data_IF_130668867132
#
_entry.id   IF_130668867132
#
_cell.length_a   1.000
_cell.length_b   1.000
_cell.length_c   1.000
_cell.angle_alpha   90.00
_cell.angle_beta   90.00
_cell.angle_gamma   90.00
#
_symmetry.space_group_name_H-M   'P 1'
#
loop_
_entity.id
_entity.type
_entity.pdbx_description
1 polymer ?
#
# COMPACT_ATOMS: atom_id res chain seq x y z
N UNK A 1 -15.72 -24.12 -5.54
CA UNK A 1 -14.35 -23.73 -5.14
C UNK A 1 -14.20 -24.42 -3.94
N UNK A 2 -13.02 -25.18 -3.66
CA UNK A 2 -12.09 -25.43 -2.76
C UNK A 2 -11.77 -24.58 -1.60
N UNK A 3 -12.03 -25.05 -0.37
CA UNK A 3 -11.26 -24.07 0.88
C UNK A 3 -10.01 -23.73 0.53
N UNK A 4 -9.10 -24.90 0.21
CA UNK A 4 -7.64 -24.22 -0.14
C UNK A 4 -7.67 -23.22 -1.08
N UNK A 5 -8.38 -23.33 -2.37
CA UNK A 5 -8.02 -21.90 -2.97
C UNK A 5 -8.24 -20.76 -2.31
N UNK A 6 -9.13 -20.69 -1.51
CA UNK A 6 -9.61 -19.50 -0.57
C UNK A 6 -8.64 -19.25 0.48
N UNK A 7 -8.14 -20.07 0.62
CA UNK A 7 -6.92 -19.30 2.12
C UNK A 7 -5.54 -19.13 1.36
N UNK A 8 -5.66 -20.05 0.24
CA UNK A 8 -4.32 -19.15 -0.87
C UNK A 8 -4.54 -18.12 -1.28
N UNK A 9 -5.83 -17.58 -1.91
CA UNK A 9 -6.31 -16.32 -2.31
C UNK A 9 -5.85 -15.31 -0.80
N UNK A 10 -6.21 -15.27 -0.01
CA UNK A 10 -6.62 -14.78 1.50
C UNK A 10 -5.14 -14.42 1.99
N UNK A 11 -4.23 -15.53 1.91
CA UNK A 11 -2.59 -15.41 1.89
C UNK A 11 -2.11 -14.40 0.74
N UNK A 12 -2.71 -14.59 -0.60
CA UNK A 12 -2.00 -13.65 -1.70
C UNK A 12 -2.25 -12.64 -1.36
N UNK A 13 -3.77 -12.05 -1.02
CA UNK A 13 -4.20 -10.88 -0.85
C UNK A 13 -3.43 -10.30 0.61
N UNK A 14 -3.11 -10.50 1.45
CA UNK A 14 -2.68 -10.04 2.58
C UNK A 14 -1.20 -10.05 2.22
N UNK A 15 -0.46 -10.49 1.46
CA UNK A 15 1.15 -10.43 0.93
C UNK A 15 1.01 -9.44 0.27
N UNK A 16 0.02 -8.82 -0.33
CA UNK A 16 -0.17 -7.30 -1.35
C UNK A 16 0.30 -6.12 -0.68
N UNK A 17 -0.18 -6.07 1.08
CA UNK A 17 0.26 -4.99 1.53
C UNK A 17 -0.58 -3.65 1.38
N UNK A 18 -1.96 -4.02 0.30
CA UNK A 18 -2.33 -2.39 -0.31
C UNK A 18 -2.52 -1.31 0.76
N UNK A 19 -2.17 -0.86 1.59
CA UNK A 19 -2.76 0.36 2.59
C UNK A 19 -3.32 0.88 2.16
N UNK A 20 -3.48 1.59 0.69
CA UNK A 20 -3.99 3.17 0.44
C UNK A 20 -4.10 2.22 -1.40
N UNK A 21 -5.69 1.95 -1.49
CA UNK A 21 -5.92 2.17 -2.81
C UNK A 21 -7.18 0.67 -2.97
N UNK A 22 -7.21 -0.09 -4.06
CA UNK A 22 -8.17 -1.39 -3.96
C UNK A 22 -7.21 -2.55 -4.64
N UNK A 23 -8.03 -3.50 -4.08
CA UNK A 23 -7.88 -4.75 -4.68
C UNK A 23 -8.94 -5.70 -5.27
N UNK A 24 -8.29 -6.05 -6.35
CA UNK A 24 -9.68 -6.73 -7.48
C UNK A 24 -9.57 -7.96 -7.28
N UNK A 25 -10.25 -8.82 -7.14
CA UNK A 25 -10.39 -10.29 -7.24
C UNK A 25 -11.27 -10.81 -8.65
N UNK A 26 -10.78 -11.51 -9.64
CA UNK A 26 -11.43 -11.43 -10.63
C UNK A 26 -11.58 -13.30 -10.82
N UNK A 27 -12.41 -14.08 -11.03
CA UNK A 27 -12.74 -15.52 -10.66
C UNK A 27 -13.27 -16.09 -12.66
N UNK A 28 -12.34 -17.46 -12.59
CA UNK A 28 -13.19 -17.77 -14.06
C UNK A 28 -13.83 -19.04 -13.53
N UNK A 29 -14.74 -19.34 -14.09
CA UNK A 29 -15.43 -20.43 -13.93
C UNK A 29 -15.49 -21.46 -15.36
N UNK A 30 -15.92 -22.22 -15.63
CA UNK A 30 -15.76 -23.81 -16.40
C UNK A 30 -16.89 -24.49 -15.60
N UNK A 31 -18.44 -24.88 -16.19
CA UNK A 31 -18.94 -25.57 -16.06
C UNK A 31 -19.54 -25.42 -14.61
N UNK A 32 -19.66 -23.73 -13.65
CA UNK A 32 -19.95 -23.81 -12.66
C UNK A 32 -19.27 -23.80 -11.54
N UNK A 33 -17.81 -24.47 -12.05
CA UNK A 33 -16.25 -24.83 -10.86
C UNK A 33 -15.55 -23.70 -11.74
N UNK A 34 -15.10 -22.71 -10.40
CA UNK A 34 -13.74 -22.17 -10.51
C UNK A 34 -12.69 -22.98 -11.46
N UNK A 35 -11.88 -22.38 -12.13
CA UNK A 35 -10.61 -22.90 -12.77
C UNK A 35 -9.58 -22.16 -12.49
N UNK A 36 -9.71 -20.90 -12.61
CA UNK A 36 -8.68 -19.93 -11.98
C UNK A 36 -9.15 -18.39 -11.39
N UNK A 37 -8.39 -17.78 -10.65
CA UNK A 37 -8.44 -16.34 -10.68
C UNK A 37 -7.06 -15.35 -10.72
N UNK A 38 -7.87 -13.82 -10.83
CA UNK A 38 -6.57 -13.04 -10.98
C UNK A 38 -6.69 -12.07 -9.55
N UNK A 39 -5.52 -11.64 -9.26
CA UNK A 39 -5.83 -10.48 -8.75
C UNK A 39 -4.72 -9.34 -8.52
N UNK A 40 -5.55 -8.53 -8.83
CA UNK A 40 -5.53 -7.02 -9.65
C UNK A 40 -5.58 -6.29 -7.87
N UNK A 41 -4.00 -5.13 -8.13
CA UNK A 41 -4.04 -4.41 -7.51
C UNK A 41 -3.38 -2.96 -7.71
N UNK A 42 -4.43 -1.77 -7.33
CA UNK A 42 -4.37 -0.62 -7.40
C UNK A 42 -3.88 0.47 -6.51
N UNK A 43 -2.61 0.24 -6.53
CA UNK A 43 -2.10 1.36 -5.11
C UNK A 43 -2.04 2.90 -5.43
N UNK A 44 -2.33 3.22 -4.47
CA UNK A 44 -2.60 4.87 -4.80
C UNK A 44 -1.62 5.48 -3.80
N UNK A 45 -1.28 6.61 -4.48
CA UNK A 45 -0.34 7.50 -3.62
C UNK A 45 -1.19 9.03 -3.42
N UNK A 46 -1.10 9.44 -2.61
CA UNK A 46 -1.60 10.73 -1.71
C UNK A 46 -0.67 11.71 -2.33
N UNK A 47 -0.83 12.63 -3.12
CA UNK A 47 -0.06 13.66 -3.30
C UNK A 47 0.52 14.42 -1.78
N UNK A 48 -0.47 14.57 -0.73
CA UNK A 48 -0.45 15.56 0.44
C UNK A 48 1.12 14.62 1.50
N UNK A 49 1.18 14.00 0.63
CA UNK A 49 2.40 13.39 1.92
C UNK A 49 3.72 13.77 1.21
N UNK A 50 3.98 14.07 -0.14
CA UNK A 50 4.70 14.59 -0.52
C UNK A 50 5.19 16.45 -0.11
N UNK A 51 4.43 16.89 0.21
CA UNK A 51 5.15 18.42 0.74
C UNK A 51 5.26 18.65 2.24
N UNK A 52 5.21 17.50 3.17
CA UNK A 52 5.09 17.80 4.82
C UNK A 52 7.25 17.36 4.75
N UNK A 53 7.63 16.77 4.03
CA UNK A 53 8.99 16.51 3.79
C UNK A 53 9.96 17.77 3.55
N UNK A 54 9.34 18.92 3.29
CA UNK A 54 10.36 19.66 2.26
C UNK A 54 10.09 21.57 3.14
N UNK A 55 9.60 21.01 4.42
CA UNK A 55 9.37 22.65 5.13
C UNK A 55 9.78 22.45 6.66
N UNK A 56 10.71 22.33 6.88
CA UNK A 56 11.81 22.45 7.86
C UNK A 56 12.51 23.77 7.69
N UNK A 57 11.90 24.88 7.83
CA UNK A 57 12.78 26.49 7.28
C UNK A 57 13.25 26.02 8.56
N UNK A 58 14.40 27.16 8.32
CA UNK A 58 15.21 27.71 9.64
C UNK A 58 14.20 28.90 10.42
N UNK A 59 14.62 28.36 11.83
CA UNK A 59 14.74 30.04 12.90
C UNK A 59 15.70 29.33 14.01
N UNK A 60 16.92 30.24 13.36
CA UNK A 60 17.37 31.32 13.62
C UNK A 60 17.41 31.08 15.74
N UNK A 61 18.56 30.54 16.08
CA UNK A 61 19.15 31.58 17.65
C UNK A 61 20.13 31.76 17.59
N UNK A 62 20.43 33.33 17.65
CA UNK A 62 21.44 34.01 17.70
C UNK A 62 22.66 33.91 18.96
N UNK A 63 23.82 33.95 18.75
CA UNK A 63 23.91 34.93 19.44
C UNK A 63 24.94 33.80 21.14
N UNK A 64 26.44 33.84 20.83
CA UNK A 64 26.80 33.61 22.38
C UNK A 64 27.55 32.06 22.16
N UNK A 65 28.79 32.34 21.29
CA UNK A 65 30.10 31.71 22.47
C UNK A 65 31.12 32.86 22.69
N UNK A 66 31.39 33.20 23.87
CA UNK A 66 32.62 34.36 24.04
C UNK A 66 34.35 34.20 23.84
N UNK A 67 35.34 35.18 23.80
CA UNK A 67 36.31 34.57 23.85
C UNK A 67 36.86 33.76 24.99
N UNK A 68 37.78 32.81 24.65
CA UNK A 68 38.77 32.48 25.49
C UNK A 68 39.53 31.91 24.78
#
# INVERSE_FOLDING_TARGET
MSEDVLIQLLQDINRENVRFGTVEVSFTFHDGRPTSYELTTHRRRNIDSLSKSSDHHLKEDADGNRRR
#
